data_IF_092232036384
#
_entry.id   IF_092232036384
#
_cell.length_a   1.000
_cell.length_b   1.000
_cell.length_c   1.000
_cell.angle_alpha   90.00
_cell.angle_beta   90.00
_cell.angle_gamma   90.00
#
_symmetry.space_group_name_H-M   'P 1'
#
loop_
_entity.id
_entity.type
_entity.pdbx_description
1 polymer ?
#
# COMPACT_ATOMS: atom_id res chain seq x y z
N UNK A 1 -32.50 -52.20 9.84
CA UNK A 1 -30.99 -51.50 10.45
C UNK A 1 -30.15 -51.71 9.96
N UNK A 2 -29.18 -51.35 9.61
CA UNK A 2 -28.39 -50.16 9.66
C UNK A 2 -28.18 -49.30 8.68
N UNK A 3 -27.58 -47.96 8.85
CA UNK A 3 -27.18 -47.19 8.33
C UNK A 3 -26.08 -46.92 7.23
N UNK A 4 -25.74 -46.86 6.10
CA UNK A 4 -25.02 -46.58 5.37
C UNK A 4 -24.31 -45.14 5.90
N UNK A 5 -23.01 -45.22 6.12
CA UNK A 5 -22.44 -44.02 6.62
C UNK A 5 -22.19 -42.92 5.24
N UNK A 6 -22.21 -41.89 4.43
CA UNK A 6 -21.85 -41.62 3.15
C UNK A 6 -20.70 -40.76 4.35
N UNK A 7 -19.85 -40.69 3.93
CA UNK A 7 -18.43 -40.20 4.18
C UNK A 7 -18.47 -39.15 3.03
N UNK A 8 -18.88 -37.57 3.22
CA UNK A 8 -19.09 -36.16 2.41
C UNK A 8 -17.30 -36.04 2.26
N UNK A 9 -16.74 -36.64 1.16
CA UNK A 9 -15.73 -35.95 0.41
C UNK A 9 -16.02 -34.46 0.15
N UNK A 10 -15.18 -33.55 1.40
CA UNK A 10 -15.21 -32.09 0.80
C UNK A 10 -13.96 -31.89 0.05
N UNK A 11 -15.11 -30.84 -1.15
CA UNK A 11 -14.32 -30.94 -2.35
C UNK A 11 -13.00 -30.21 -2.28
N UNK A 12 -11.92 -30.88 -3.18
CA UNK A 12 -10.61 -30.63 -2.79
C UNK A 12 -10.84 -29.08 -3.69
N UNK A 13 -11.36 -28.48 -4.02
CA UNK A 13 -11.06 -26.93 -4.16
C UNK A 13 -11.22 -26.27 -2.92
N UNK A 14 -12.11 -25.98 -1.77
CA UNK A 14 -12.64 -25.80 -0.61
C UNK A 14 -11.43 -26.33 0.63
N UNK A 15 -10.74 -27.42 0.09
CA UNK A 15 -9.82 -27.34 0.89
C UNK A 15 -8.88 -27.16 0.79
N UNK A 16 -8.57 -26.72 -0.01
CA UNK A 16 -7.08 -25.78 -1.15
C UNK A 16 -7.17 -24.42 -0.65
N UNK A 17 -8.70 -23.69 -0.91
CA UNK A 17 -8.86 -22.86 -0.05
C UNK A 17 -8.38 -22.01 1.30
N UNK A 18 -9.50 -23.14 2.22
CA UNK A 18 -9.16 -22.99 3.49
C UNK A 18 -7.76 -23.12 3.94
N UNK A 19 -6.84 -24.02 3.17
CA UNK A 19 -5.65 -24.02 3.34
C UNK A 19 -4.71 -22.76 3.65
N UNK A 20 -4.57 -21.94 1.93
CA UNK A 20 -4.27 -21.08 1.71
C UNK A 20 -4.86 -19.53 2.32
N UNK A 21 -5.95 -19.74 3.12
CA UNK A 21 -5.98 -18.73 3.84
C UNK A 21 -5.64 -18.60 5.31
N UNK A 22 -5.50 -20.11 5.79
CA UNK A 22 -5.16 -20.56 7.14
C UNK A 22 -3.21 -19.92 6.97
N UNK A 23 -2.55 -20.36 5.96
CA UNK A 23 -1.32 -19.98 6.05
C UNK A 23 -1.12 -17.75 5.69
N UNK A 24 -2.59 -17.65 4.79
CA UNK A 24 -2.40 -15.87 4.77
C UNK A 24 -2.00 -15.81 6.36
N UNK A 25 -3.20 -15.85 7.18
CA UNK A 25 -3.49 -15.66 8.24
C UNK A 25 -1.82 -15.86 9.31
N UNK A 26 -1.65 -17.13 8.98
CA UNK A 26 -0.33 -17.22 9.75
C UNK A 26 1.00 -16.55 9.79
N UNK A 27 1.07 -16.20 8.00
CA UNK A 27 1.56 -15.07 7.54
C UNK A 27 1.76 -13.98 7.87
N UNK A 28 0.61 -13.50 8.32
CA UNK A 28 -0.03 -12.10 9.05
C UNK A 28 0.53 -12.04 10.02
N UNK A 29 0.49 -12.82 11.06
CA UNK A 29 0.92 -12.90 12.44
C UNK A 29 2.39 -12.84 12.51
N UNK A 30 3.02 -13.40 11.84
CA UNK A 30 4.60 -13.75 11.81
C UNK A 30 5.07 -11.95 11.08
N UNK A 31 4.69 -11.63 10.23
CA UNK A 31 4.85 -10.46 9.53
C UNK A 31 5.06 -9.54 10.45
N UNK A 32 3.44 -9.02 11.38
CA UNK A 32 2.89 -8.60 12.58
C UNK A 32 4.28 -8.85 13.73
N UNK A 33 5.40 -9.26 13.65
CA UNK A 33 6.07 -9.76 14.90
C UNK A 33 7.21 -9.26 14.37
N UNK A 34 7.55 -9.57 13.27
CA UNK A 34 9.19 -9.89 13.03
C UNK A 34 9.50 -9.05 11.59
N UNK A 35 8.48 -8.65 11.16
CA UNK A 35 8.80 -7.70 9.79
C UNK A 35 8.41 -8.63 8.87
N UNK A 36 8.68 -7.91 7.28
CA UNK A 36 8.31 -9.38 6.40
C UNK A 36 9.74 -9.80 5.82
N UNK A 37 11.00 -9.54 6.71
CA UNK A 37 11.96 -9.90 6.10
C UNK A 37 12.34 -11.49 6.26
N UNK A 38 11.53 -12.15 7.60
CA UNK A 38 11.54 -13.45 8.35
C UNK A 38 10.92 -14.78 7.86
N UNK A 39 11.73 -15.62 8.25
CA UNK A 39 11.34 -17.07 7.33
C UNK A 39 10.35 -17.50 6.43
N UNK A 40 10.58 -18.08 5.85
CA UNK A 40 9.04 -18.72 5.03
C UNK A 40 8.81 -20.28 5.51
N UNK A 41 9.73 -20.75 6.24
CA UNK A 41 9.72 -22.21 6.73
C UNK A 41 8.86 -21.73 8.06
N UNK A 42 9.63 -20.69 8.78
CA UNK A 42 9.14 -20.26 10.08
C UNK A 42 7.67 -19.91 9.82
N UNK A 43 7.16 -19.29 8.69
CA UNK A 43 5.53 -19.40 8.69
C UNK A 43 4.85 -20.49 8.35
N UNK A 44 5.70 -21.71 7.61
CA UNK A 44 5.10 -22.84 7.41
C UNK A 44 4.96 -23.65 9.01
N UNK A 45 5.75 -23.56 9.44
CA UNK A 45 5.77 -24.09 10.87
C UNK A 45 4.58 -23.23 12.00
N UNK A 46 4.37 -21.92 11.64
CA UNK A 46 3.64 -21.59 12.21
C UNK A 46 1.97 -21.75 12.04
N UNK A 47 1.86 -21.91 10.49
CA UNK A 47 0.79 -22.26 10.42
C UNK A 47 0.75 -23.74 10.19
N UNK A 48 1.26 -24.74 10.80
CA UNK A 48 1.73 -26.14 10.57
C UNK A 48 1.19 -26.91 9.41
N UNK A 49 2.07 -26.20 9.00
CA UNK A 49 2.19 -27.06 7.17
C UNK A 49 2.88 -27.24 6.78
N UNK A 50 3.86 -28.43 5.87
CA UNK A 50 4.91 -28.46 5.49
C UNK A 50 5.84 -27.39 4.40
N UNK A 51 6.75 -27.29 4.74
CA UNK A 51 7.76 -26.19 3.49
C UNK A 51 6.88 -26.71 2.05
N UNK A 52 7.04 -27.71 1.82
CA UNK A 52 6.32 -27.85 0.47
C UNK A 52 4.97 -27.09 0.05
N UNK A 53 4.20 -28.14 1.03
CA UNK A 53 2.61 -27.00 1.19
C UNK A 53 3.10 -26.01 0.74
N UNK A 54 3.35 -25.05 1.46
CA UNK A 54 3.71 -23.34 1.87
C UNK A 54 4.40 -22.97 0.01
N UNK A 55 5.05 -23.27 -0.52
CA UNK A 55 6.44 -23.34 -1.53
C UNK A 55 4.91 -23.37 -3.16
N UNK A 56 4.03 -24.61 -2.86
CA UNK A 56 2.98 -25.21 -3.71
C UNK A 56 1.99 -24.20 -3.66
N UNK A 57 1.44 -22.97 -2.26
CA UNK A 57 0.75 -22.33 -2.49
C UNK A 57 1.68 -20.50 -3.00
N UNK A 58 2.46 -20.47 -2.49
CA UNK A 58 3.38 -19.22 -2.80
C UNK A 58 5.01 -19.76 -3.18
N UNK A 59 5.63 -19.53 -4.20
CA UNK A 59 6.71 -20.08 -4.77
C UNK A 59 7.69 -19.34 -4.25
N UNK A 60 7.25 -17.98 -3.79
CA UNK A 60 8.00 -17.19 -3.12
C UNK A 60 7.96 -15.88 -2.17
N UNK A 61 8.36 -14.95 -1.42
CA UNK A 61 8.20 -13.93 -0.49
C UNK A 61 6.82 -13.29 -1.02
N UNK A 62 7.56 -12.74 -2.13
CA UNK A 62 6.35 -12.17 -2.52
C UNK A 62 5.25 -11.87 -3.18
N UNK A 63 5.33 -13.84 -3.64
CA UNK A 63 3.82 -14.16 -3.80
C UNK A 63 2.92 -14.31 -2.79
N UNK A 64 3.56 -14.56 -1.55
CA UNK A 64 2.50 -14.54 0.18
C UNK A 64 2.62 -12.95 0.19
N UNK A 65 3.37 -12.45 0.30
CA UNK A 65 2.80 -10.67 0.18
C UNK A 65 1.90 -9.96 -0.60
N UNK A 66 2.00 -10.59 -1.71
CA UNK A 66 0.90 -9.69 -2.89
C UNK A 66 -0.37 -10.48 -2.68
N UNK A 67 0.04 -12.03 -2.11
CA UNK A 67 -1.98 -12.38 -2.00
C UNK A 67 -2.15 -12.11 -0.48
N UNK A 68 -1.49 -11.43 0.62
CA UNK A 68 -1.50 -11.34 1.98
C UNK A 68 -2.28 -9.88 1.81
N UNK A 69 -1.58 -8.59 0.71
CA UNK A 69 -1.75 -7.41 0.96
C UNK A 69 -3.01 -7.48 0.33
N UNK A 70 -3.60 -8.08 -0.77
CA UNK A 70 -4.67 -8.13 -1.64
C UNK A 70 -6.10 -8.34 -0.56
N UNK A 71 -5.39 -10.05 -0.04
CA UNK A 71 -6.27 -9.86 1.12
C UNK A 71 -6.72 -8.60 2.49
N UNK A 72 -6.03 -8.02 2.37
CA UNK A 72 -5.86 -6.71 3.59
C UNK A 72 -6.38 -5.20 3.24
N UNK A 73 -6.25 -5.17 1.46
CA UNK A 73 -6.61 -3.98 1.02
C UNK A 73 -8.04 -3.48 1.13
N UNK A 74 -9.01 -4.36 1.74
CA UNK A 74 -10.56 -3.78 1.95
C UNK A 74 -10.53 -1.93 2.62
N UNK A 75 -10.22 -1.92 3.62
CA UNK A 75 -10.12 -0.99 4.41
C UNK A 75 -9.29 0.17 3.38
N UNK A 76 -8.65 0.45 2.94
CA UNK A 76 -7.86 1.28 1.79
C UNK A 76 -8.79 1.39 0.74
N UNK A 77 -9.20 0.04 0.08
CA UNK A 77 -10.37 0.47 -1.43
C UNK A 77 -11.72 1.21 -0.49
N UNK A 78 -11.96 0.64 0.63
CA UNK A 78 -13.01 1.52 1.46
C UNK A 78 -13.25 2.93 0.89
N UNK A 79 -11.85 3.10 2.09
CA UNK A 79 -11.20 4.50 2.22
C UNK A 79 -11.13 5.49 0.95
N UNK A 80 -10.73 5.08 -0.01
CA UNK A 80 -10.13 5.38 -1.58
C UNK A 80 -12.27 5.87 -1.86
N UNK A 81 -12.92 4.95 -1.54
CA UNK A 81 -14.78 5.51 -1.99
C UNK A 81 -14.86 6.35 -1.16
N UNK A 82 -14.79 6.16 -0.14
CA UNK A 82 -15.46 7.60 0.55
C UNK A 82 -14.24 8.97 0.19
N UNK A 83 -12.87 8.49 0.17
CA UNK A 83 -12.42 10.39 -0.80
C UNK A 83 -13.23 10.64 -2.25
N UNK A 84 -13.17 9.41 -2.95
CA UNK A 84 -14.15 10.06 -4.26
C UNK A 84 -15.46 10.65 -3.86
N UNK A 85 -16.05 10.14 -2.42
CA UNK A 85 -17.89 10.69 -2.32
C UNK A 85 -17.88 11.91 -1.14
N UNK A 86 -16.70 12.06 -0.80
CA UNK A 86 -16.96 13.04 0.83
C UNK A 86 -15.59 13.79 0.84
N UNK A 87 -14.55 13.89 0.16
CA UNK A 87 -13.52 14.71 0.26
C UNK A 87 -14.22 16.42 -0.14
N UNK A 88 -13.85 17.36 0.15
CA UNK A 88 -14.44 18.83 0.51
C UNK A 88 -13.73 18.88 -1.14
N UNK A 89 -12.15 18.81 -1.19
CA UNK A 89 -11.84 18.95 -3.25
C UNK A 89 -10.87 18.15 -3.28
N UNK A 90 -10.73 18.16 -4.62
CA UNK A 90 -9.81 17.28 -5.13
C UNK A 90 -8.30 17.31 -4.49
N UNK A 91 -7.60 18.11 -4.06
CA UNK A 91 -6.84 18.08 -3.13
C UNK A 91 -7.16 17.17 -2.13
N UNK A 92 -7.74 17.65 -1.42
CA UNK A 92 -7.99 17.44 -0.15
C UNK A 92 -7.99 15.41 -0.22
N UNK A 93 -9.11 15.13 -1.57
CA UNK A 93 -8.82 13.92 -1.65
C UNK A 93 -7.70 12.98 -2.56
N UNK A 94 -6.46 13.52 -3.15
CA UNK A 94 -5.15 13.20 -3.44
C UNK A 94 -4.35 13.16 -2.19
N UNK A 95 -4.62 13.98 -0.98
CA UNK A 95 -3.28 13.95 0.42
C UNK A 95 -3.75 12.87 1.05
N UNK A 96 -5.46 12.35 1.13
CA UNK A 96 -6.29 11.44 1.78
C UNK A 96 -5.98 10.11 1.66
N UNK A 97 -5.97 10.10 0.25
CA UNK A 97 -4.93 8.75 -0.44
C UNK A 97 -3.91 8.65 -0.35
N UNK A 98 -2.55 9.47 -0.39
CA UNK A 98 -1.41 9.29 0.08
C UNK A 98 -1.46 8.99 1.35
N UNK A 99 -2.52 9.47 2.38
CA UNK A 99 -2.36 9.08 3.82
C UNK A 99 -2.25 7.74 3.72
N UNK A 100 -3.45 7.54 3.68
CA UNK A 100 -4.33 5.99 3.73
C UNK A 100 -3.42 4.89 2.63
N UNK A 101 -2.56 5.56 1.87
CA UNK A 101 -1.74 4.47 0.95
C UNK A 101 -0.52 4.31 2.23
N UNK A 102 -0.10 5.73 2.56
CA UNK A 102 1.37 5.41 3.10
C UNK A 102 1.04 4.46 4.73
N UNK A 103 -0.02 4.77 5.26
CA UNK A 103 -0.61 3.97 6.61
C UNK A 103 -0.45 2.75 6.19
N UNK A 104 -1.33 2.18 4.52
CA UNK A 104 -1.23 0.74 4.04
C UNK A 104 0.40 0.02 3.83
N UNK A 105 1.02 0.55 3.28
CA UNK A 105 2.56 0.69 3.05
C UNK A 105 3.55 0.18 4.43
N UNK A 106 2.70 0.94 5.62
CA UNK A 106 3.23 0.50 6.92
C UNK A 106 2.89 -0.59 7.63
N UNK A 107 2.08 -1.66 6.92
CA UNK A 107 1.17 -2.57 7.59
C UNK A 107 2.56 -3.58 8.28
N UNK A 108 3.78 -3.59 7.64
CA UNK A 108 4.23 -4.51 8.13
C UNK A 108 5.80 -3.73 8.44
N UNK A 109 6.77 -4.07 9.05
CA UNK A 109 7.93 -3.76 9.15
C UNK A 109 9.03 -4.24 7.96
N UNK A 110 9.65 -3.31 7.05
CA UNK A 110 10.35 -3.79 6.34
C UNK A 110 9.49 -3.53 5.06
N UNK A 111 8.10 -3.67 5.01
CA UNK A 111 7.10 -3.42 3.38
C UNK A 111 7.35 -2.84 2.43
N UNK A 112 7.75 -1.09 2.78
CA UNK A 112 7.86 -0.47 1.78
C UNK A 112 9.35 -0.79 0.49
N UNK A 113 10.16 -1.37 0.95
CA UNK A 113 10.96 -2.07 0.40
C UNK A 113 11.01 -3.08 -0.75
N UNK A 114 10.08 -3.97 -0.33
CA UNK A 114 9.69 -4.92 -1.70
C UNK A 114 8.64 -4.23 -2.36
N UNK A 115 7.72 -3.57 -2.16
CA UNK A 115 6.73 -2.63 -2.88
C UNK A 115 7.96 -1.68 -4.03
N UNK A 116 8.96 -0.75 -2.98
CA UNK A 116 9.47 -0.15 -4.19
C UNK A 116 10.47 -0.83 -4.85
N UNK A 117 10.96 -1.74 -4.78
CA UNK A 117 11.96 -2.39 -5.63
C UNK A 117 10.30 -3.48 -7.02
N UNK A 118 9.27 -3.81 -6.59
CA UNK A 118 8.18 -4.12 -7.31
C UNK A 118 8.00 -3.46 -8.36
N UNK A 119 7.87 -2.21 -7.74
CA UNK A 119 7.47 -0.65 -8.65
C UNK A 119 8.40 -0.70 -9.89
N UNK A 120 9.36 -1.16 -10.09
CA UNK A 120 10.68 -0.85 -10.90
C UNK A 120 10.47 -2.32 -12.03
N UNK A 121 9.62 -3.25 -11.97
CA UNK A 121 9.41 -4.70 -12.86
C UNK A 121 8.59 -5.01 -13.20
N UNK A 122 8.17 -5.35 -14.08
CA UNK A 122 6.40 -6.20 -14.47
C UNK A 122 6.51 -7.17 -13.94
N UNK A 123 7.99 -8.35 -13.12
CA UNK A 123 7.92 -9.65 -13.37
C UNK A 123 7.55 -9.90 -11.59
N UNK A 124 7.84 -8.84 -10.87
CA UNK A 124 7.37 -9.62 -9.58
C UNK A 124 6.05 -9.57 -9.42
N UNK A 125 5.50 -10.41 -8.36
CA UNK A 125 4.21 -11.19 -8.15
C UNK A 125 3.56 -9.62 -6.97
N UNK A 126 4.36 -8.70 -6.82
CA UNK A 126 3.71 -7.42 -6.77
C UNK A 126 3.32 -6.19 -7.16
N UNK A 127 4.08 -6.33 -8.47
CA UNK A 127 3.94 -5.51 -9.86
C UNK A 127 2.61 -5.32 -9.93
N UNK A 128 1.70 -5.83 -10.02
CA UNK A 128 0.26 -5.92 -10.14
C UNK A 128 -0.26 -5.19 -8.98
N UNK A 129 0.28 -5.30 -8.02
CA UNK A 129 -0.59 -4.51 -6.54
C UNK A 129 0.24 -3.07 -6.70
N UNK A 130 1.15 -2.86 -6.91
CA UNK A 130 1.77 -1.48 -7.05
C UNK A 130 1.37 -0.50 -8.47
N UNK A 131 0.96 -1.55 -9.45
CA UNK A 131 0.59 -1.10 -10.34
C UNK A 131 -1.15 -0.16 -10.58
N UNK A 132 -1.78 -1.36 -9.74
CA UNK A 132 -3.39 -1.10 -9.23
C UNK A 132 -3.08 0.64 -8.24
N UNK A 133 -2.27 0.81 -7.16
CA UNK A 133 -2.33 1.97 -6.81
C UNK A 133 -1.66 3.40 -7.03
N UNK A 134 -1.02 2.71 -8.49
CA UNK A 134 0.03 3.96 -8.86
C UNK A 134 -1.18 4.36 -9.97
N UNK A 135 -2.25 3.40 -10.45
CA UNK A 135 -3.37 3.93 -10.73
C UNK A 135 -4.35 4.72 -10.72
N UNK A 136 -4.42 4.09 -8.99
CA UNK A 136 -5.80 5.08 -8.03
C UNK A 136 -5.04 5.97 -7.56
N UNK A 137 -4.14 5.93 -7.42
CA UNK A 137 -3.44 7.56 -7.31
C UNK A 137 -2.93 8.48 -8.58
N UNK A 138 -2.78 7.96 -9.91
CA UNK A 138 -3.35 8.54 -10.71
C UNK A 138 -4.61 9.56 -10.76
N UNK A 139 -5.33 8.52 -10.81
CA UNK A 139 -7.16 9.11 -10.78
C UNK A 139 -7.17 10.00 -10.08
N UNK A 140 -6.79 10.21 -8.85
CA UNK A 140 -6.81 11.61 -7.50
C UNK A 140 -5.99 12.66 -8.37
N UNK A 141 -4.27 12.55 -8.28
CA UNK A 141 -4.05 13.39 -9.14
C UNK A 141 -4.29 13.93 -10.30
N UNK A 142 -5.03 13.31 -11.41
CA UNK A 142 -5.59 14.21 -12.45
C UNK A 142 -7.17 15.19 -12.11
N UNK A 143 -7.58 14.47 -11.05
CA UNK A 143 -8.53 15.38 -10.82
C UNK A 143 -8.53 16.99 -9.87
N UNK A 144 -6.79 16.53 -8.90
CA UNK A 144 -6.57 17.98 -8.31
C UNK A 144 -5.75 18.35 -9.24
N UNK A 145 -4.97 18.22 -10.65
CA UNK A 145 -4.17 19.02 -11.82
C UNK A 145 -5.58 19.52 -12.77
N UNK A 146 -6.62 18.97 -12.69
CA UNK A 146 -7.85 19.83 -13.54
C UNK A 146 -8.28 21.05 -12.76
N UNK A 147 -8.56 20.89 -11.63
CA UNK A 147 -9.09 21.83 -10.61
C UNK A 147 -7.75 23.43 -10.63
N UNK A 148 -6.58 22.91 -10.91
CA UNK A 148 -5.65 23.20 -10.85
C UNK A 148 -4.61 23.76 -9.20
N UNK A 149 -5.18 22.54 -8.24
CA UNK A 149 -4.59 22.42 -7.02
C UNK A 149 -3.52 21.25 -6.94
N UNK A 150 -3.03 20.95 -8.10
CA UNK A 150 -1.88 19.96 -7.84
C UNK A 150 -0.76 20.73 -9.69
N UNK A 151 0.54 20.32 -9.82
CA UNK A 151 1.45 20.83 -10.73
C UNK A 151 1.27 19.40 -11.75
N UNK A 152 1.29 20.01 -12.99
CA UNK A 152 1.13 19.31 -14.17
C UNK A 152 2.59 18.10 -14.17
N UNK A 153 3.26 18.90 -14.12
CA UNK A 153 4.60 18.29 -13.30
C UNK A 153 4.49 16.94 -13.08
N UNK A 154 3.83 16.03 -11.70
CA UNK A 154 3.48 15.24 -11.24
C UNK A 154 3.20 13.73 -12.10
N UNK A 155 3.64 13.06 -11.12
CA UNK A 155 3.31 11.85 -11.48
C UNK A 155 2.91 11.24 -10.68
N UNK A 156 1.48 10.17 -10.91
CA UNK A 156 1.31 9.53 -10.10
C UNK A 156 2.34 8.18 -9.05
N UNK A 157 3.05 7.95 -10.21
CA UNK A 157 4.28 7.13 -9.70
C UNK A 157 5.10 7.59 -8.63
N UNK A 158 5.18 8.83 -8.72
CA UNK A 158 6.62 9.72 -7.60
C UNK A 158 5.79 9.72 -6.83
N UNK A 159 4.54 9.69 -6.54
CA UNK A 159 3.62 10.22 -5.08
C UNK A 159 3.45 9.23 -4.43
N UNK A 160 2.94 7.30 -5.19
CA UNK A 160 3.33 6.24 -4.74
C UNK A 160 4.97 6.30 -3.97
N UNK A 161 5.61 6.53 -4.94
CA UNK A 161 7.45 5.88 -4.03
C UNK A 161 7.46 7.22 -2.76
N UNK A 162 6.71 8.43 -2.85
CA UNK A 162 7.20 9.32 -1.55
C UNK A 162 6.50 8.49 -0.86
N UNK A 163 5.24 7.91 -0.75
CA UNK A 163 4.17 7.27 0.20
C UNK A 163 4.97 6.30 0.54
N UNK A 164 5.44 5.72 -0.13
CA UNK A 164 6.10 4.21 0.15
C UNK A 164 7.65 5.07 1.08
N UNK A 165 8.45 5.96 0.78
CA UNK A 165 9.55 6.49 1.60
C UNK A 165 8.96 7.32 3.02
N UNK A 166 8.14 7.92 3.09
CA UNK A 166 7.12 8.34 4.31
C UNK A 166 6.93 6.70 5.07
N UNK A 167 6.11 6.19 4.76
CA UNK A 167 6.04 4.88 5.23
C UNK A 167 7.15 4.23 6.03
N UNK A 168 8.48 4.17 5.05
CA UNK A 168 9.77 3.68 5.73
C UNK A 168 10.00 4.33 6.52
N UNK A 169 9.98 5.81 6.73
CA UNK A 169 10.34 6.79 7.26
C UNK A 169 9.55 6.56 9.22
N UNK A 170 8.59 6.57 8.63
CA UNK A 170 7.71 6.36 10.15
C UNK A 170 8.21 5.08 10.61
N UNK A 171 8.47 4.19 9.93
CA UNK A 171 8.80 2.88 10.76
C UNK A 171 10.33 2.70 11.26
N UNK A 172 11.44 3.72 10.66
CA UNK A 172 12.49 3.57 11.37
C UNK A 172 12.78 4.08 12.49
N UNK A 173 13.77 3.93 13.26
CA UNK A 173 14.13 4.65 14.91
C UNK A 173 14.59 5.59 14.47
N UNK A 174 14.21 6.41 13.81
CA UNK A 174 15.33 7.83 14.00
C UNK A 174 13.94 8.74 13.55
N UNK A 175 12.44 8.42 13.52
CA UNK A 175 11.61 9.58 13.37
C UNK A 175 11.33 9.44 14.81
N UNK A 176 10.75 10.46 15.80
CA UNK A 176 10.02 11.04 16.68
C UNK A 176 8.08 10.92 16.13
N UNK A 177 7.33 11.29 17.03
CA UNK A 177 6.03 11.55 16.52
C UNK A 177 5.83 12.75 15.68
N UNK A 178 6.65 13.49 15.45
CA UNK A 178 6.02 14.91 14.22
C UNK A 178 6.93 14.51 13.18
N UNK A 179 8.21 13.51 13.15
CA UNK A 179 8.67 13.38 11.84
C UNK A 179 7.52 13.02 10.71
N UNK A 180 6.44 11.98 10.83
CA UNK A 180 5.61 11.85 9.93
C UNK A 180 4.76 12.94 9.67
N UNK A 181 3.94 13.42 10.49
CA UNK A 181 3.33 14.64 9.63
C UNK A 181 4.09 16.08 9.66
N UNK A 182 5.36 16.54 9.55
CA UNK A 182 6.08 17.33 9.24
C UNK A 182 6.64 16.63 7.57
N UNK A 183 6.49 15.52 7.14
CA UNK A 183 7.26 14.82 5.92
C UNK A 183 5.94 14.71 5.42
N UNK A 184 4.71 14.95 5.50
CA UNK A 184 3.76 14.69 5.24
C UNK A 184 3.26 16.24 4.62
N UNK A 185 3.66 17.39 5.65
CA UNK A 185 3.67 18.61 4.98
C UNK A 185 4.25 19.14 3.80
N UNK A 186 5.50 18.77 4.21
CA UNK A 186 6.80 18.92 3.11
C UNK A 186 6.42 18.72 1.96
N UNK A 187 6.01 17.19 1.82
CA UNK A 187 4.98 16.62 0.73
C UNK A 187 3.87 17.34 0.19
N UNK A 188 3.60 17.85 1.39
CA UNK A 188 2.42 19.41 0.55
C UNK A 188 2.43 20.40 0.49
N UNK A 189 3.11 21.22 1.01
CA UNK A 189 3.35 22.40 1.18
C UNK A 189 4.77 22.55 -0.54
N UNK A 190 5.53 21.56 -0.20
CA UNK A 190 6.35 21.89 -1.70
C UNK A 190 5.71 21.75 -2.98
N UNK A 191 4.88 21.59 -3.03
CA UNK A 191 4.25 21.57 -4.55
C UNK A 191 3.25 23.25 -4.34
N UNK A 192 2.61 23.95 -3.15
CA UNK A 192 2.01 25.00 -3.18
C UNK A 192 2.75 26.10 -3.97
N UNK A 193 2.22 26.83 -4.85
CA UNK A 193 2.23 28.08 -5.82
C UNK A 193 2.18 28.90 -4.27
N UNK A 194 3.41 29.48 -3.93
CA UNK A 194 3.05 30.71 -2.88
C UNK A 194 2.56 31.66 -3.64
N UNK A 195 0.84 32.10 -3.93
CA UNK A 195 0.81 33.24 -4.65
C UNK A 195 1.03 34.38 -4.65
N UNK A 196 2.24 34.32 -3.67
CA UNK A 196 2.36 35.69 -2.37
C UNK A 196 3.66 36.22 -3.07
N UNK A 197 4.35 35.54 -4.59
CA UNK A 197 5.69 36.38 -4.76
C UNK A 197 5.53 36.94 -6.41
N UNK A 198 4.13 36.95 -6.50
CA UNK A 198 3.70 38.06 -8.17
C UNK A 198 3.47 39.14 -8.11
N UNK A 199 3.15 39.65 -6.52
CA UNK A 199 2.24 40.93 -6.54
C UNK A 199 3.22 42.09 -5.73
N UNK A 200 4.62 41.97 -5.67
CA UNK A 200 5.54 42.83 -5.22
C UNK A 200 6.81 43.82 -5.94
N UNK A 201 6.58 43.13 -7.10
CA UNK A 201 7.28 43.77 -8.47
C UNK A 201 6.90 44.64 -8.99
N UNK A 202 5.98 45.51 -9.04
CA UNK A 202 5.35 46.43 -10.02
C UNK A 202 4.83 47.45 -9.23
N UNK A 203 5.59 48.23 -8.31
CA UNK A 203 5.52 49.61 -8.30
C UNK A 203 6.96 49.88 -7.51
N UNK A 204 7.75 50.09 -8.34
CA UNK A 204 8.82 51.11 -8.12
C UNK A 204 9.38 51.46 -9.46
N UNK A 205 9.07 52.63 -10.58
CA UNK A 205 10.01 53.43 -11.37
C UNK A 205 9.38 54.25 -11.77
N UNK A 206 9.66 55.72 -10.98
CA UNK A 206 9.22 56.69 -11.25
C UNK A 206 10.65 57.41 -11.87
N UNK A 207 10.62 57.86 -13.29
CA UNK A 207 10.61 59.13 -13.64
C UNK A 207 9.63 59.69 -15.09
#
# INVERSE_FOLDING_TARGET
MSRTATSSARAPRADARRNRDHILDAAEQYFSKHGVGGSLDAIAKQAGVGAGTLYRHFPNREALLAALLAARDEALMSRRDELRTKAANAADALDGWLEALTEWAGAFDGLPDPLRAAAATSTSPLAVTCEGFITTTEEFLHAAQRDGSARKEIRARDLFLVALATSWVRGAALADGTSAAALAGITRNGWELNSSYTRGVSATTAD
#
